data_IF_090476099569
#
_entry.id   IF_090476099569
#
_cell.length_a   1.000
_cell.length_b   1.000
_cell.length_c   1.000
_cell.angle_alpha   90.00
_cell.angle_beta   90.00
_cell.angle_gamma   90.00
#
_symmetry.space_group_name_H-M   'P 1'
#
loop_
_entity.id
_entity.type
_entity.pdbx_description
1 polymer ?
#
# COMPACT_ATOMS: atom_id res chain seq x y z
N UNK A 1 -26.02 4.61 39.28
CA UNK A 1 -25.62 5.67 38.23
C UNK A 1 -24.73 5.35 37.74
N UNK A 2 -24.12 3.94 38.09
CA UNK A 2 -22.77 3.26 36.93
C UNK A 2 -23.11 3.09 35.75
N UNK A 3 -24.47 2.87 34.52
CA UNK A 3 -24.42 2.44 33.97
C UNK A 3 -24.86 3.51 33.23
N UNK A 4 -25.13 4.96 33.94
CA UNK A 4 -25.36 5.95 32.61
C UNK A 4 -24.14 6.66 32.41
N UNK A 5 -22.72 6.98 33.22
CA UNK A 5 -21.22 7.19 33.27
C UNK A 5 -21.00 6.34 32.20
N UNK A 6 -21.15 5.23 31.98
CA UNK A 6 -20.73 4.06 30.55
C UNK A 6 -21.11 4.62 29.74
N UNK A 7 -22.42 4.78 28.99
CA UNK A 7 -22.89 5.28 28.19
C UNK A 7 -22.74 6.63 27.77
N UNK A 8 -22.58 7.39 28.63
CA UNK A 8 -22.36 8.69 27.99
C UNK A 8 -20.99 8.78 27.60
N UNK A 9 -20.03 8.01 28.18
CA UNK A 9 -18.06 7.91 28.22
C UNK A 9 -18.15 6.97 26.22
N UNK A 10 -19.34 6.20 26.35
CA UNK A 10 -19.06 5.44 25.01
C UNK A 10 -19.35 6.35 23.70
N UNK A 11 -20.42 7.22 23.67
CA UNK A 11 -21.12 7.89 22.92
C UNK A 11 -20.12 9.08 23.07
N UNK A 12 -19.01 10.03 23.73
CA UNK A 12 -18.48 10.72 23.60
C UNK A 12 -17.31 10.19 22.79
N UNK A 13 -16.59 8.72 22.91
CA UNK A 13 -15.80 8.12 22.62
C UNK A 13 -16.02 7.88 21.37
N UNK A 14 -17.51 7.32 20.90
CA UNK A 14 -17.65 7.54 19.37
C UNK A 14 -17.92 8.65 18.76
N UNK A 15 -17.92 10.00 18.94
CA UNK A 15 -18.23 10.76 19.02
C UNK A 15 -16.45 11.55 18.37
N UNK A 16 -15.40 11.27 19.03
CA UNK A 16 -13.91 12.01 19.07
C UNK A 16 -13.96 10.84 17.78
N UNK A 17 -13.91 9.26 17.87
CA UNK A 17 -13.70 8.77 16.38
C UNK A 17 -14.02 8.95 15.40
N UNK A 18 -15.54 9.28 15.16
CA UNK A 18 -15.80 9.73 14.00
C UNK A 18 -15.50 11.63 13.77
N UNK A 19 -14.90 11.85 14.76
CA UNK A 19 -14.33 13.56 14.36
C UNK A 19 -12.89 13.09 13.43
N UNK A 20 -12.21 11.90 14.14
CA UNK A 20 -10.93 11.39 13.80
C UNK A 20 -10.87 11.15 12.34
N UNK A 21 -11.85 10.32 12.23
CA UNK A 21 -12.29 9.77 10.90
C UNK A 21 -12.15 10.76 10.16
N UNK A 22 -13.36 11.63 10.14
CA UNK A 22 -13.51 12.61 9.03
C UNK A 22 -11.96 13.09 9.35
N UNK A 23 -11.44 14.09 9.96
CA UNK A 23 -9.98 14.75 9.56
C UNK A 23 -9.07 13.95 9.07
N UNK A 24 -9.38 12.25 9.01
CA UNK A 24 -8.41 11.65 8.07
C UNK A 24 -8.45 11.65 6.79
N UNK A 25 -10.27 11.63 6.63
CA UNK A 25 -10.59 11.83 5.15
C UNK A 25 -10.24 12.77 4.24
N UNK A 26 -10.27 14.34 5.28
CA UNK A 26 -9.41 15.56 4.67
C UNK A 26 -8.45 15.52 4.35
N UNK A 27 -7.47 14.92 4.94
CA UNK A 27 -6.20 14.82 4.91
C UNK A 27 -5.87 14.24 4.02
N UNK A 28 -6.14 12.75 3.36
CA UNK A 28 -6.00 11.92 2.57
C UNK A 28 -6.18 12.22 1.34
N UNK A 29 -7.84 13.03 0.98
CA UNK A 29 -8.27 13.95 -0.20
C UNK A 29 -7.49 15.24 -0.55
N UNK A 30 -6.75 15.94 0.32
CA UNK A 30 -5.48 16.90 0.24
C UNK A 30 -4.62 16.23 -0.29
N UNK A 31 -4.17 15.01 0.11
CA UNK A 31 -2.78 14.25 -0.18
C UNK A 31 -3.36 13.70 -1.85
N UNK A 32 -4.21 13.38 -2.02
CA UNK A 32 -4.46 12.94 -3.44
C UNK A 32 -4.69 13.96 -4.66
N UNK A 33 -5.01 14.89 -3.94
CA UNK A 33 -4.93 15.97 -5.17
C UNK A 33 -3.91 16.66 -5.48
N UNK A 34 -2.76 16.69 -4.39
CA UNK A 34 -1.39 17.00 -4.47
C UNK A 34 -0.62 16.07 -4.94
N UNK A 35 -0.55 14.86 -5.43
CA UNK A 35 -0.25 13.39 -6.30
C UNK A 35 -0.82 14.10 -7.40
N UNK A 36 -2.04 13.96 -8.04
CA UNK A 36 -2.57 14.77 -9.53
C UNK A 36 -1.81 15.23 -9.97
N UNK A 37 -0.65 16.50 -9.58
CA UNK A 37 -0.36 17.81 -10.52
C UNK A 37 0.90 17.20 -11.06
N UNK A 38 1.67 16.00 -10.45
CA UNK A 38 3.31 15.76 -11.02
C UNK A 38 3.43 14.99 -11.84
N UNK A 39 2.11 13.45 -11.57
CA UNK A 39 2.18 12.23 -12.07
C UNK A 39 0.68 12.04 -13.07
N UNK A 40 1.28 11.79 -14.13
CA UNK A 40 -0.13 10.96 -15.30
C UNK A 40 -0.15 9.74 -14.64
N UNK A 41 -1.37 9.51 -14.97
CA UNK A 41 -1.65 7.75 -14.69
C UNK A 41 -0.49 6.85 -15.78
N UNK A 42 -0.94 7.46 -16.77
CA UNK A 42 0.84 7.26 -18.02
C UNK A 42 1.73 6.55 -17.09
N UNK A 43 2.85 7.73 -16.73
CA UNK A 43 3.71 8.18 -15.82
C UNK A 43 3.55 6.65 -14.67
N UNK A 44 2.69 6.56 -13.97
CA UNK A 44 2.40 5.33 -12.49
C UNK A 44 2.49 4.49 -13.59
N UNK A 45 1.94 4.44 -14.10
CA UNK A 45 1.65 2.66 -15.38
C UNK A 45 3.27 2.57 -15.59
N UNK A 46 4.35 3.25 -16.44
CA UNK A 46 5.33 3.25 -17.16
C UNK A 46 6.28 2.72 -16.12
N UNK A 47 6.06 3.57 -14.69
CA UNK A 47 7.59 3.55 -13.56
C UNK A 47 7.08 2.26 -13.18
N UNK A 48 5.51 1.57 -12.86
CA UNK A 48 4.99 0.21 -12.52
C UNK A 48 5.65 -0.46 -13.30
N UNK A 49 5.46 -0.82 -14.33
CA UNK A 49 6.27 -1.93 -15.48
C UNK A 49 7.87 -1.97 -15.26
N UNK A 50 8.78 -0.64 -15.42
CA UNK A 50 9.76 -0.48 -15.36
C UNK A 50 10.43 -1.11 -13.90
N UNK A 51 10.13 -0.79 -12.65
CA UNK A 51 10.84 -1.39 -11.18
C UNK A 51 9.75 -2.81 -11.10
N UNK A 52 8.74 -3.02 -11.85
CA UNK A 52 8.68 -4.88 -11.72
C UNK A 52 9.06 -5.41 -12.90
N UNK A 53 9.51 -5.13 -14.10
CA UNK A 53 9.53 -5.97 -15.64
C UNK A 53 10.20 -6.90 -15.17
N UNK A 54 10.68 -6.80 -13.85
CA UNK A 54 11.62 -8.82 -13.67
C UNK A 54 11.16 -8.83 -12.41
N UNK A 55 10.20 -8.60 -12.17
CA UNK A 55 9.81 -9.28 -10.62
C UNK A 55 9.99 -8.61 -9.69
N UNK A 56 11.03 -9.52 -8.57
CA UNK A 56 11.09 -8.88 -7.72
C UNK A 56 12.89 -8.77 -7.22
N UNK A 57 13.00 -7.28 -7.22
CA UNK A 57 14.10 -7.05 -7.82
C UNK A 57 15.96 -7.25 -6.81
N UNK A 58 15.45 -8.13 -5.89
CA UNK A 58 16.10 -8.56 -4.46
C UNK A 58 16.87 -10.09 -4.98
N UNK A 59 17.97 -10.35 -5.03
CA UNK A 59 19.22 -11.57 -5.61
C UNK A 59 18.34 -12.97 -4.80
N UNK A 60 17.21 -13.66 -5.45
CA UNK A 60 17.39 -14.86 -4.88
C UNK A 60 17.20 -15.40 -3.43
N UNK A 61 18.68 -15.86 -3.18
CA UNK A 61 19.77 -15.83 -1.87
C UNK A 61 18.81 -14.55 -1.02
N UNK A 62 19.45 -13.87 -1.49
CA UNK A 62 18.69 -12.71 -0.31
C UNK A 62 17.00 -12.64 -0.25
N UNK A 63 16.07 -13.37 -1.19
CA UNK A 63 15.10 -13.60 -1.42
C UNK A 63 14.53 -14.16 -0.15
N UNK A 64 15.23 -15.26 -0.35
CA UNK A 64 14.46 -16.51 0.80
C UNK A 64 15.14 -16.36 2.30
N UNK A 65 16.27 -15.63 2.46
CA UNK A 65 16.55 -15.17 3.87
C UNK A 65 16.32 -14.18 4.22
N UNK A 66 15.91 -13.25 3.61
CA UNK A 66 15.18 -11.70 3.79
C UNK A 66 14.93 -11.06 2.91
N UNK A 67 13.09 -11.47 3.01
CA UNK A 67 11.94 -10.96 2.25
C UNK A 67 11.95 -9.50 2.42
N UNK A 68 12.78 -8.59 1.32
CA UNK A 68 12.47 -7.21 1.54
C UNK A 68 13.01 -6.49 0.24
N UNK A 69 11.75 -6.04 -0.41
CA UNK A 69 11.24 -5.86 -1.62
C UNK A 69 12.89 -4.33 -1.86
N UNK A 70 13.05 -4.10 -3.04
CA UNK A 70 13.79 -2.93 -3.14
C UNK A 70 13.08 -1.33 -2.51
N UNK A 71 14.13 -0.72 -2.07
CA UNK A 71 13.61 0.43 -1.05
C UNK A 71 12.70 1.41 -2.32
N UNK A 72 13.03 1.48 -3.79
CA UNK A 72 12.53 1.46 -4.65
C UNK A 72 10.87 1.07 -5.44
N UNK A 73 11.17 0.02 -5.26
CA UNK A 73 9.33 -0.95 -5.34
C UNK A 73 8.62 -0.65 -4.10
N UNK A 74 9.14 -0.59 -3.20
CA UNK A 74 8.42 -0.28 -1.98
C UNK A 74 7.74 1.08 -1.84
N UNK A 75 8.69 2.01 -1.80
CA UNK A 75 8.52 3.44 -1.97
C UNK A 75 7.41 3.57 -2.86
N UNK A 76 7.38 3.33 -4.01
CA UNK A 76 6.37 3.00 -4.95
C UNK A 76 5.25 2.94 -5.07
N UNK A 77 5.12 1.43 -4.25
CA UNK A 77 3.73 1.14 -4.00
C UNK A 77 3.26 1.59 -3.07
N UNK A 78 4.04 2.46 -2.22
CA UNK A 78 3.21 3.60 -1.19
C UNK A 78 2.56 4.72 -1.57
N UNK A 79 3.64 5.16 -2.21
CA UNK A 79 3.39 6.55 -3.12
C UNK A 79 2.27 6.50 -4.44
N UNK A 80 1.89 5.34 -4.50
CA UNK A 80 1.16 5.42 -5.64
C UNK A 80 -0.30 4.46 -5.46
N UNK A 81 -0.31 3.28 -4.64
CA UNK A 81 -1.04 2.35 -4.11
C UNK A 81 -2.49 2.58 -3.05
N UNK A 82 -3.58 2.57 -3.13
CA UNK A 82 -4.26 2.29 -1.97
C UNK A 82 -3.98 1.92 -1.12
N UNK A 83 -4.01 3.01 0.35
CA UNK A 83 -3.18 1.71 1.49
C UNK A 83 -4.23 0.51 1.63
N UNK A 84 -5.12 0.00 1.05
CA UNK A 84 -5.91 -1.35 1.49
C UNK A 84 -6.04 -1.82 0.18
N UNK A 85 -5.26 -1.59 -1.05
CA UNK A 85 -5.05 -2.21 -2.31
C UNK A 85 -4.90 -3.65 -2.37
N UNK A 86 -5.58 -4.30 -3.04
CA UNK A 86 -5.97 -5.82 -3.72
C UNK A 86 -4.83 -6.58 -4.06
N UNK A 87 -4.58 -7.68 -3.17
CA UNK A 87 -3.07 -8.54 -3.75
C UNK A 87 -4.24 -10.05 -3.80
N UNK A 88 -3.43 -10.81 -4.11
CA UNK A 88 -3.70 -12.18 -3.83
C UNK A 88 -3.73 -13.27 -2.98
N UNK A 89 -2.60 -12.17 -1.90
CA UNK A 89 -2.74 -12.79 -0.70
C UNK A 89 -2.86 -12.14 0.80
N UNK A 90 -3.63 -10.44 0.52
CA UNK A 90 -4.11 -9.72 0.93
C UNK A 90 -4.69 -8.36 0.62
N UNK A 91 -4.39 -7.69 1.70
CA UNK A 91 -4.50 -5.87 1.31
C UNK A 91 -3.40 -5.66 1.86
N UNK A 92 -2.96 -4.53 0.75
CA UNK A 92 -1.58 -3.44 1.89
C UNK A 92 -0.76 -3.91 0.82
N UNK A 93 0.53 -2.56 0.82
CA UNK A 93 1.40 -2.96 0.10
C UNK A 93 2.51 -3.97 0.53
N UNK A 94 2.48 -4.80 1.48
CA UNK A 94 2.92 -5.57 2.06
C UNK A 94 2.23 -6.99 1.66
N UNK A 95 1.11 -7.30 1.71
CA UNK A 95 1.00 -8.57 0.94
C UNK A 95 1.12 -8.18 -0.46
N UNK A 96 0.96 -7.22 -1.44
CA UNK A 96 1.25 -7.34 -2.67
C UNK A 96 2.33 -7.40 -2.85
N UNK A 97 3.46 -6.94 -2.17
CA UNK A 97 4.73 -7.45 -2.20
C UNK A 97 5.20 -8.77 -1.79
N UNK A 98 4.65 -9.26 -1.18
CA UNK A 98 4.85 -10.91 -1.20
C UNK A 98 4.05 -11.50 -2.27
N UNK A 99 3.54 -11.32 -3.34
CA UNK A 99 2.68 -11.73 -4.30
C UNK A 99 3.36 -11.83 -4.74
N UNK A 100 4.12 -10.52 -5.32
CA UNK A 100 5.68 -10.56 -6.29
C UNK A 100 6.63 -11.07 -6.07
N UNK A 101 6.65 -11.31 -4.70
CA UNK A 101 8.27 -12.33 -4.18
C UNK A 101 8.00 -13.67 -4.69
N UNK A 102 6.84 -14.32 -4.49
CA UNK A 102 6.22 -15.35 -4.81
C UNK A 102 6.01 -15.65 -6.41
N UNK A 103 5.71 -14.98 -6.95
CA UNK A 103 6.05 -14.54 -8.74
C UNK A 103 7.20 -14.81 -9.09
N UNK A 104 8.00 -14.18 -8.48
CA UNK A 104 9.91 -13.96 -9.20
C UNK A 104 10.38 -15.26 -8.69
N UNK A 105 9.84 -16.30 -7.43
CA UNK A 105 10.31 -17.37 -6.68
C UNK A 105 9.96 -18.77 -7.98
N UNK A 106 8.78 -18.39 -8.85
CA UNK A 106 8.03 -20.01 -9.39
C UNK A 106 8.45 -18.76 -11.04
N UNK A 107 9.23 -18.01 -11.33
CA UNK A 107 9.25 -17.72 -12.63
C UNK A 107 10.95 -16.93 -12.87
N UNK A 108 11.73 -17.63 -12.91
CA UNK A 108 13.36 -17.18 -13.29
C UNK A 108 13.75 -15.92 -14.05
N UNK A 109 12.62 -15.88 -15.20
CA UNK A 109 12.83 -15.20 -16.38
C UNK A 109 11.37 -14.21 -16.55
N UNK A 110 10.80 -14.02 -15.87
CA UNK A 110 10.07 -12.90 -15.68
C UNK A 110 9.80 -11.60 -16.66
N UNK A 111 9.04 -11.63 -17.60
CA UNK A 111 9.22 -10.42 -18.26
C UNK A 111 8.14 -9.66 -18.21
N UNK A 112 7.79 -8.43 -18.02
CA UNK A 112 6.17 -7.89 -17.99
C UNK A 112 6.76 -6.79 -18.81
N UNK A 113 5.90 -6.97 -19.77
CA UNK A 113 5.61 -5.88 -20.78
C UNK A 113 4.23 -4.94 -20.40
N UNK A 114 4.88 -3.72 -20.89
CA UNK A 114 3.06 -2.52 -20.49
C UNK A 114 2.22 -3.19 -21.32
#
# INVERSE_FOLDING_TARGET
MKKRKIVTDLEESIKTLREAVEELRVKYQIAQLKISTTSTIWNVAAEYFQLFRNGYTTPFDTMLLQPSASPAQRKFLYSTMAFDVVGETGHGVEPLLDDWRLISLYHEDIDIAP
#
